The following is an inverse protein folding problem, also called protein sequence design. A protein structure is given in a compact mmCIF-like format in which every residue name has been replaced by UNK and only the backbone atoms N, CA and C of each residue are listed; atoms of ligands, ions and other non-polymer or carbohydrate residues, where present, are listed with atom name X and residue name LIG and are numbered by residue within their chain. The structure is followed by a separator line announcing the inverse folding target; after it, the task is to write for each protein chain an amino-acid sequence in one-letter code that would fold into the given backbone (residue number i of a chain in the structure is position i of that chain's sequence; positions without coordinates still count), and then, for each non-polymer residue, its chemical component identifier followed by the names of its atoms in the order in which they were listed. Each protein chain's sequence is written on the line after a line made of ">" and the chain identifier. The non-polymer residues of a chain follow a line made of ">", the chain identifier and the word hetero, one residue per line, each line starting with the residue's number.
data_IF_865786804138
#
_entry.id   IF_865786804138
#
_cell.length_a   1.000
_cell.length_b   1.000
_cell.length_c   1.000
_cell.angle_alpha   90.00
_cell.angle_beta   90.00
_cell.angle_gamma   90.00
#
_symmetry.space_group_name_H-M   'P 1'
#
loop_
_entity.id
_entity.type
_entity.pdbx_description
1 polymer ?
#
# COMPACT_ATOMS: atom_id res chain seq x y z
N UNK A 1 -0.47 11.00 -9.32
CA UNK A 1 -1.37 10.52 -7.85
C UNK A 1 -1.15 9.97 -6.29
N UNK A 2 -0.16 8.96 -6.75
CA UNK A 2 0.54 8.45 -5.56
C UNK A 2 1.86 8.37 -5.77
N UNK A 3 2.83 8.98 -4.98
CA UNK A 3 4.27 8.59 -4.83
C UNK A 3 4.80 7.87 -3.12
N UNK A 4 5.18 6.88 -3.53
CA UNK A 4 5.78 6.55 -2.09
C UNK A 4 6.91 5.78 -2.32
N UNK A 5 8.13 6.49 -1.66
CA UNK A 5 9.33 5.97 -1.35
C UNK A 5 9.67 5.74 -0.12
N UNK A 6 10.49 4.96 0.16
CA UNK A 6 11.17 4.77 1.58
C UNK A 6 12.78 4.79 1.62
N UNK A 7 12.58 5.36 2.57
CA UNK A 7 14.20 6.75 2.73
C UNK A 7 14.42 6.34 4.32
N UNK A 8 15.45 6.53 4.23
CA UNK A 8 16.11 6.22 5.69
C UNK A 8 15.24 4.96 6.96
N UNK A 9 14.52 3.76 6.40
CA UNK A 9 13.89 2.90 6.77
C UNK A 9 12.53 3.29 7.13
N UNK A 10 12.04 4.59 6.67
CA UNK A 10 10.63 5.34 7.07
C UNK A 10 10.33 5.21 5.33
N UNK A 11 9.30 5.67 5.67
CA UNK A 11 7.95 5.75 4.29
C UNK A 11 7.69 7.71 3.86
N UNK A 12 8.23 7.58 2.51
CA UNK A 12 7.84 9.22 2.16
C UNK A 12 6.60 9.17 1.35
N UNK A 13 5.44 10.11 0.98
CA UNK A 13 4.64 9.64 0.58
C UNK A 13 4.17 11.16 0.13
N UNK A 14 4.13 11.22 -1.16
CA UNK A 14 3.33 12.23 -1.70
C UNK A 14 2.12 12.25 -2.49
N UNK A 15 1.37 12.72 -2.38
CA UNK A 15 -0.29 13.05 -2.79
C UNK A 15 -0.93 13.89 -2.70
N UNK A 16 -1.81 13.86 -3.76
CA UNK A 16 -2.73 14.47 -4.70
C UNK A 16 -3.89 14.01 -4.49
N UNK A 17 -4.84 14.82 -3.96
CA UNK A 17 -6.31 14.48 -3.82
C UNK A 17 -6.83 14.61 -5.42
N UNK A 18 -6.98 13.74 -5.79
CA UNK A 18 -7.89 12.81 -7.65
C UNK A 18 -9.24 12.23 -7.31
N UNK A 19 -9.17 12.11 -6.26
CA UNK A 19 -10.87 11.73 -5.83
C UNK A 19 -11.48 12.62 -4.88
N UNK A 20 -13.08 12.36 -5.73
CA UNK A 20 -13.97 13.18 -4.63
C UNK A 20 -13.98 12.41 -3.15
N UNK A 21 -14.01 11.43 -3.35
CA UNK A 21 -14.69 10.26 -2.25
C UNK A 21 -13.50 9.48 -1.84
N UNK A 22 -12.96 9.45 -0.45
CA UNK A 22 -11.95 9.03 0.42
C UNK A 22 -12.05 7.95 -0.27
N UNK A 23 -13.26 6.66 0.11
CA UNK A 23 -13.28 5.59 -0.06
C UNK A 23 -12.58 4.55 -1.29
N UNK A 24 -12.85 5.59 -2.54
CA UNK A 24 -12.27 5.55 -3.89
C UNK A 24 -10.61 4.79 -3.35
N UNK A 25 -9.65 5.38 -2.75
CA UNK A 25 -8.55 5.42 -2.05
C UNK A 25 -8.39 4.04 -1.93
N UNK A 26 -9.51 3.50 -0.95
CA UNK A 26 -9.50 2.57 -0.16
C UNK A 26 -9.94 1.07 -1.82
N UNK A 27 -10.38 1.30 -2.34
CA UNK A 27 -10.45 0.58 -3.82
C UNK A 27 -9.25 0.35 -4.58
N UNK A 28 -8.68 1.51 -4.34
CA UNK A 28 -7.54 1.67 -5.50
C UNK A 28 -5.77 0.65 -4.44
N UNK A 29 -6.22 0.98 -2.99
CA UNK A 29 -5.32 0.12 -2.12
C UNK A 29 -5.24 -1.41 -2.58
N UNK A 30 -6.54 -1.40 -2.43
CA UNK A 30 -6.73 -3.05 -2.59
C UNK A 30 -6.41 -3.74 -3.66
N UNK A 31 -6.35 -3.17 -5.03
CA UNK A 31 -6.72 -3.39 -6.09
C UNK A 31 -5.32 -3.22 -6.48
N UNK A 32 -4.11 -2.35 -5.79
CA UNK A 32 -2.56 -2.86 -5.81
C UNK A 32 -1.91 -3.97 -5.02
N UNK A 33 -2.74 -3.85 -4.07
CA UNK A 33 -2.85 -5.43 -2.96
C UNK A 33 -2.56 -6.40 -3.65
N UNK A 34 -3.45 -6.56 -4.80
CA UNK A 34 -3.80 -8.15 -5.66
C UNK A 34 -3.00 -7.75 -6.54
N UNK A 35 -2.64 -6.74 -7.33
CA UNK A 35 -1.26 -7.19 -8.07
C UNK A 35 -0.02 -7.23 -7.52
N UNK A 36 0.05 -6.64 -6.27
CA UNK A 36 1.74 -7.16 -6.01
C UNK A 36 1.60 -8.57 -5.26
N UNK A 37 0.16 -8.69 -4.88
CA UNK A 37 0.11 -10.89 -4.69
C UNK A 37 0.62 -11.65 -5.95
N UNK A 38 0.05 -10.81 -7.10
CA UNK A 38 -0.02 -11.85 -8.21
C UNK A 38 1.20 -12.07 -8.65
N UNK A 39 2.25 -10.61 -8.60
CA UNK A 39 3.63 -10.75 -8.83
C UNK A 39 4.54 -11.20 -8.45
N UNK A 40 4.33 -11.89 -6.82
CA UNK A 40 5.08 -12.46 -6.14
C UNK A 40 4.68 -13.68 -6.16
N UNK A 41 3.35 -14.36 -6.69
CA UNK A 41 2.74 -15.81 -7.08
C UNK A 41 3.61 -16.34 -8.13
N UNK A 42 4.23 -14.88 -9.53
CA UNK A 42 4.26 -15.37 -10.82
C UNK A 42 5.71 -15.50 -10.53
N UNK A 43 7.04 -14.82 -9.64
CA UNK A 43 7.80 -14.79 -9.43
C UNK A 43 8.37 -15.48 -8.54
N UNK A 44 7.79 -16.10 -7.47
CA UNK A 44 8.76 -17.22 -6.01
C UNK A 44 7.11 -17.93 -6.33
N UNK A 45 7.87 -18.68 -5.27
CA UNK A 45 6.73 -19.85 -4.80
C UNK A 45 5.52 -19.87 -3.94
N UNK A 46 5.37 -18.75 -3.87
CA UNK A 46 4.08 -18.20 -3.15
C UNK A 46 3.08 -18.14 -3.04
N UNK A 47 1.94 -18.52 -3.05
CA UNK A 47 0.27 -18.85 -3.92
C UNK A 47 0.29 -17.10 -4.15
N UNK A 48 -0.57 -17.03 -5.08
CA UNK A 48 -1.28 -16.03 -4.79
C UNK A 48 -2.37 -15.16 -3.44
N UNK A 49 -2.93 -16.15 -3.10
CA UNK A 49 -4.05 -16.63 -1.61
C UNK A 49 -2.85 -16.09 -0.61
N UNK A 50 -1.75 -16.76 -0.50
CA UNK A 50 -1.15 -16.59 0.24
C UNK A 50 -0.14 -15.29 0.32
N UNK A 51 0.10 -14.82 -0.45
CA UNK A 51 0.44 -13.41 -0.39
C UNK A 51 -0.54 -12.45 -0.18
N UNK A 52 -1.69 -12.36 -0.88
CA UNK A 52 -2.70 -11.56 -0.30
C UNK A 52 -3.02 -11.35 0.92
N UNK A 53 -3.29 -12.68 1.60
CA UNK A 53 -3.41 -12.97 3.00
C UNK A 53 -2.19 -11.96 3.88
N UNK A 54 -0.71 -12.26 3.47
CA UNK A 54 0.20 -11.98 4.32
C UNK A 54 0.16 -10.20 4.17
N UNK A 55 -0.18 -9.69 3.01
CA UNK A 55 0.19 -8.25 2.78
C UNK A 55 -1.41 -7.63 3.50
N UNK A 56 -2.80 -8.37 3.75
CA UNK A 56 -3.46 -8.04 4.09
C UNK A 56 -3.55 -8.10 5.77
N UNK A 57 -2.40 -9.07 6.52
CA UNK A 57 -2.43 -9.33 7.75
C UNK A 57 -1.55 -8.09 8.23
N UNK A 58 -0.28 -7.74 7.16
CA UNK A 58 0.68 -6.69 8.05
C UNK A 58 -0.67 -5.18 7.69
N UNK A 59 -0.94 -5.06 6.38
CA UNK A 59 -1.98 -3.53 6.26
C UNK A 59 -2.96 -3.31 7.61
N UNK A 60 -3.29 -4.25 8.25
CA UNK A 60 -4.44 -4.43 9.32
C UNK A 60 -3.69 -4.06 10.43
N UNK A 61 -2.33 -4.63 10.59
CA UNK A 61 -1.60 -4.51 12.12
C UNK A 61 -1.35 -3.16 11.79
N UNK A 62 -1.08 -2.78 10.64
CA UNK A 62 0.07 -1.28 10.62
C UNK A 62 -0.93 -0.31 10.67
N UNK A 63 -2.36 -0.73 9.91
CA UNK A 63 -3.48 0.60 10.04
C UNK A 63 -4.16 0.58 11.39
N UNK A 64 -3.97 -0.36 12.41
CA UNK A 64 -4.64 -0.09 13.70
C UNK A 64 -3.48 0.15 14.49
N UNK A 65 -1.46 0.18 14.38
CA UNK A 65 -0.52 0.38 15.18
C UNK A 65 0.58 0.52 14.02
N UNK A 66 0.85 1.86 13.67
CA UNK A 66 1.51 2.83 12.35
C UNK A 66 3.10 2.02 13.28
N UNK A 67 3.97 1.30 12.78
CA UNK A 67 5.00 1.53 13.31
C UNK A 67 6.08 3.09 12.78
N UNK A 68 5.55 3.24 11.62
CA UNK A 68 6.03 4.64 10.93
C UNK A 68 4.98 5.68 10.53
N UNK A 69 4.99 7.16 10.81
CA UNK A 69 4.07 7.65 10.54
C UNK A 69 4.49 8.10 8.79
N UNK A 70 6.06 8.60 9.02
CA UNK A 70 6.35 8.71 7.56
C UNK A 70 6.30 10.37 7.72
N UNK A 71 6.53 10.79 5.86
CA UNK A 71 6.33 12.64 5.93
C UNK A 71 5.42 12.27 4.67
N UNK A 72 4.16 13.41 4.54
CA UNK A 72 3.07 13.36 3.64
C UNK A 72 3.31 14.97 3.30
N UNK A 73 2.91 15.32 1.61
CA UNK A 73 2.95 16.20 1.18
C UNK A 73 2.13 16.30 0.47
N UNK A 74 1.23 17.55 0.15
CA UNK A 74 0.35 17.52 -0.73
C UNK A 74 0.62 18.03 -2.14
N UNK A 75 0.92 17.60 -3.00
CA UNK A 75 0.70 17.41 -4.79
C UNK A 75 -0.11 18.51 -5.67
N UNK A 76 0.25 19.61 -5.76
CA UNK A 76 -0.75 20.39 -6.35
C UNK A 76 -0.28 19.94 -8.24
#
# INVERSE_FOLDING_TARGET
>A
VLRCFVVDGGLSVGLRRSFDEPGTWGVLLADLARHAARIYALETQVSEDDALQAIKDMFDAEWSRPTDFGTTSPMN
#
